data_IF_264382059994
#
_entry.id   IF_264382059994
#
_cell.length_a   1.000
_cell.length_b   1.000
_cell.length_c   1.000
_cell.angle_alpha   90.00
_cell.angle_beta   90.00
_cell.angle_gamma   90.00
#
_symmetry.space_group_name_H-M   'P 1'
#
loop_
_entity.id
_entity.type
_entity.pdbx_description
1 polymer ?
#
# COMPACT_ATOMS: atom_id res chain seq x y z
N UNK A 1 2.47 6.88 34.09
CA UNK A 1 3.43 7.14 33.22
C UNK A 1 2.97 6.26 31.65
N UNK A 2 3.17 7.73 31.24
CA UNK A 2 2.28 7.10 30.00
C UNK A 2 3.27 6.51 28.87
N UNK A 3 3.01 5.26 28.71
CA UNK A 3 4.05 4.08 27.67
C UNK A 3 3.67 4.50 25.80
N UNK A 4 3.86 5.55 25.21
CA UNK A 4 3.54 6.41 24.13
C UNK A 4 4.87 7.17 23.42
N UNK A 5 5.57 6.54 23.43
CA UNK A 5 7.31 7.78 23.12
C UNK A 5 7.96 6.38 21.99
N UNK A 6 7.44 5.44 21.36
CA UNK A 6 7.78 4.79 20.47
C UNK A 6 7.43 4.71 19.33
N UNK A 7 5.89 6.07 18.72
CA UNK A 7 5.66 5.94 17.37
C UNK A 7 6.52 7.10 16.63
N UNK A 8 7.43 6.98 16.66
CA UNK A 8 8.16 8.17 15.84
C UNK A 8 8.79 7.49 14.87
N UNK A 9 9.60 6.33 14.98
CA UNK A 9 10.70 6.03 14.18
C UNK A 9 9.98 5.30 12.65
N UNK A 10 8.75 5.32 12.45
CA UNK A 10 8.47 5.17 10.61
C UNK A 10 9.32 6.04 10.05
N UNK A 11 9.61 5.64 9.15
CA UNK A 11 10.26 6.14 7.71
C UNK A 11 9.91 5.55 6.28
N UNK A 12 9.99 5.92 5.07
CA UNK A 12 9.27 5.52 4.13
C UNK A 12 10.17 5.50 2.99
N UNK A 13 10.74 5.29 1.80
CA UNK A 13 11.28 5.16 0.58
C UNK A 13 10.18 5.19 -0.60
N UNK A 14 9.64 6.06 -1.68
CA UNK A 14 8.85 5.83 -2.39
C UNK A 14 9.62 6.32 -3.48
N UNK A 15 9.51 5.21 -4.54
CA UNK A 15 10.12 5.14 -5.84
C UNK A 15 9.00 4.98 -6.91
N UNK A 16 9.18 6.10 -7.92
CA UNK A 16 8.16 6.00 -8.94
C UNK A 16 9.03 6.25 -10.46
N UNK A 17 8.11 5.43 -11.29
CA UNK A 17 8.67 5.67 -12.21
C UNK A 17 8.63 6.93 -12.99
N UNK A 18 8.97 7.44 -13.64
CA UNK A 18 9.39 8.73 -15.18
C UNK A 18 9.20 7.65 -15.94
N UNK A 19 8.14 7.99 -16.47
CA UNK A 19 7.42 7.78 -17.89
C UNK A 19 5.98 7.83 -18.13
N UNK A 20 5.23 7.53 -19.31
CA UNK A 20 3.96 7.57 -19.34
C UNK A 20 3.36 5.69 -19.40
N UNK A 21 4.30 5.18 -19.32
CA UNK A 21 3.67 3.50 -19.00
C UNK A 21 3.81 3.37 -17.71
N UNK A 22 2.45 3.11 -17.21
CA UNK A 22 2.41 2.69 -15.69
C UNK A 22 2.58 1.34 -15.79
N UNK A 23 3.73 0.62 -15.00
CA UNK A 23 3.89 -0.53 -14.69
C UNK A 23 4.54 -0.74 -13.30
N UNK A 24 4.33 -2.26 -12.91
CA UNK A 24 4.93 -2.63 -11.75
C UNK A 24 6.85 -2.30 -11.60
N UNK A 25 7.40 -2.07 -10.72
CA UNK A 25 8.71 -2.15 -10.92
C UNK A 25 9.42 -3.30 -10.65
N UNK A 26 8.41 -4.64 -9.76
CA UNK A 26 8.71 -5.82 -9.71
C UNK A 26 7.72 -6.86 -9.87
N UNK A 27 8.07 -7.92 -10.34
CA UNK A 27 6.75 -8.69 -10.52
C UNK A 27 6.21 -9.28 -8.91
N UNK A 28 4.83 -9.59 -8.51
CA UNK A 28 4.67 -10.25 -7.30
C UNK A 28 5.31 -10.85 -6.44
N UNK A 29 6.14 -11.85 -7.12
CA UNK A 29 7.40 -12.89 -6.35
C UNK A 29 8.67 -11.93 -6.01
N UNK A 30 8.68 -11.36 -7.09
CA UNK A 30 10.15 -10.35 -6.78
C UNK A 30 10.03 -9.59 -5.28
N UNK A 31 8.74 -9.02 -5.38
CA UNK A 31 8.30 -8.30 -4.46
C UNK A 31 8.66 -9.36 -2.73
N UNK A 32 8.01 -10.56 -2.48
CA UNK A 32 8.18 -11.05 -1.56
C UNK A 32 9.47 -11.56 -0.99
N UNK A 33 10.33 -11.39 -2.31
CA UNK A 33 12.08 -11.95 -2.01
C UNK A 33 12.44 -10.55 -1.59
N UNK A 34 12.08 -9.52 -1.85
CA UNK A 34 12.44 -8.27 -2.28
C UNK A 34 12.35 -7.90 -0.31
N UNK A 35 11.37 -7.90 0.08
CA UNK A 35 10.76 -7.50 1.17
C UNK A 35 11.17 -8.12 2.26
N UNK A 36 11.28 -9.79 2.15
CA UNK A 36 12.09 -11.18 2.78
C UNK A 36 13.59 -10.09 2.81
N UNK A 37 14.22 -9.82 2.26
CA UNK A 37 15.86 -9.39 2.07
C UNK A 37 15.93 -8.44 3.31
N UNK A 38 14.95 -7.24 3.17
CA UNK A 38 14.98 -6.39 3.23
C UNK A 38 14.49 -6.67 5.31
N UNK A 39 13.78 -7.35 5.20
CA UNK A 39 13.85 -7.92 6.70
C UNK A 39 14.63 -8.26 7.62
N UNK A 40 15.28 -9.09 6.53
CA UNK A 40 16.34 -9.34 7.60
C UNK A 40 17.79 -8.87 7.05
N UNK A 41 17.85 -7.81 6.31
CA UNK A 41 19.00 -6.96 6.96
C UNK A 41 19.09 -5.57 7.32
N UNK A 42 17.22 -4.71 7.37
CA UNK A 42 17.10 -3.99 8.27
C UNK A 42 16.11 -3.89 9.82
N UNK A 43 15.37 -5.28 9.58
CA UNK A 43 14.62 -5.89 10.95
C UNK A 43 13.46 -6.14 10.44
N UNK A 44 12.75 -6.76 11.02
CA UNK A 44 11.52 -7.46 10.67
C UNK A 44 10.34 -6.42 10.48
N UNK A 45 10.51 -5.36 11.27
CA UNK A 45 8.89 -4.24 10.63
C UNK A 45 9.43 -3.45 9.24
N UNK A 46 9.28 -4.23 8.26
CA UNK A 46 9.03 -3.70 6.86
C UNK A 46 8.08 -4.12 6.05
N UNK A 47 7.54 -3.05 5.24
CA UNK A 47 6.02 -3.49 4.14
C UNK A 47 7.09 -2.77 3.16
N UNK A 48 6.71 -3.62 1.96
CA UNK A 48 6.90 -3.21 0.49
C UNK A 48 5.62 -3.14 -0.35
N UNK A 49 5.10 -2.05 -0.60
CA UNK A 49 3.76 -1.67 -1.28
C UNK A 49 4.12 -1.50 -2.96
N UNK A 50 4.18 -2.53 -3.74
CA UNK A 50 4.38 -2.67 -5.01
C UNK A 50 3.02 -2.31 -5.76
N UNK A 51 3.00 -1.07 -6.63
CA UNK A 51 1.93 -0.55 -7.01
C UNK A 51 2.19 -0.29 -8.95
N UNK A 52 1.34 0.01 -10.07
CA UNK A 52 1.67 0.18 -11.29
C UNK A 52 1.99 1.82 -11.24
N UNK A 53 1.71 2.63 -10.41
CA UNK A 53 1.84 3.76 -10.05
C UNK A 53 3.29 4.16 -9.56
N UNK A 54 3.92 3.06 -8.46
CA UNK A 54 5.16 3.08 -8.31
C UNK A 54 5.35 2.30 -7.14
N UNK A 55 6.44 2.11 -6.26
CA UNK A 55 6.75 0.98 -4.87
C UNK A 55 6.77 1.73 -3.95
N UNK A 56 6.27 1.76 -2.82
CA UNK A 56 6.30 2.65 -1.30
C UNK A 56 7.34 1.24 -0.57
N UNK A 57 8.55 1.71 -0.24
CA UNK A 57 8.99 0.75 1.44
C UNK A 57 8.51 1.61 2.44
N UNK A 58 7.75 0.71 3.78
CA UNK A 58 7.84 1.75 4.91
C UNK A 58 8.53 0.71 5.88
N UNK A 59 9.50 1.42 6.80
CA UNK A 59 10.11 0.59 7.50
C UNK A 59 9.83 1.27 9.05
N UNK A 60 10.15 0.68 10.13
CA UNK A 60 10.42 1.53 11.75
C UNK A 60 11.50 1.02 11.99
N UNK A 61 12.16 2.26 12.18
CA UNK A 61 13.68 2.05 12.89
C UNK A 61 14.42 3.42 13.17
N UNK A 62 15.22 3.58 13.78
CA UNK A 62 15.80 5.02 14.47
C UNK A 62 17.01 5.24 13.49
N UNK A 63 17.62 4.29 12.61
CA UNK A 63 17.99 4.52 11.65
C UNK A 63 17.63 4.69 10.07
N UNK A 64 18.20 5.85 9.73
CA UNK A 64 18.05 6.11 8.23
C UNK A 64 18.63 4.52 7.10
N UNK A 65 17.64 4.31 6.76
CA UNK A 65 17.73 2.92 5.75
C UNK A 65 17.96 3.34 4.58
N UNK A 66 17.72 4.78 3.83
CA UNK A 66 16.95 5.20 2.73
C UNK A 66 17.58 4.70 1.92
N UNK A 67 19.49 5.30 2.06
CA UNK A 67 20.31 5.01 0.70
C UNK A 67 20.18 3.44 0.26
N UNK A 68 20.65 2.87 1.53
CA UNK A 68 20.52 1.02 1.51
C UNK A 68 19.51 0.83 0.58
N UNK A 69 18.42 0.98 1.10
CA UNK A 69 16.96 0.90 0.37
C UNK A 69 16.86 0.82 -1.20
N UNK A 70 17.38 2.40 -1.44
CA UNK A 70 17.34 2.65 -2.44
C UNK A 70 18.42 2.24 -3.33
N UNK A 71 19.77 1.31 -2.97
CA UNK A 71 20.46 0.64 -3.61
C UNK A 71 19.83 -0.67 -3.74
N UNK A 72 19.25 -1.06 -2.56
CA UNK A 72 19.10 -2.58 -3.10
C UNK A 72 17.60 -2.65 -4.19
N UNK A 73 16.89 -1.60 -4.63
CA UNK A 73 15.72 -1.25 -5.32
C UNK A 73 16.71 -1.69 -6.65
N UNK A 74 17.63 -0.69 -7.05
CA UNK A 74 18.36 -0.71 -7.94
C UNK A 74 18.96 -2.01 -8.41
N UNK A 75 19.75 -2.18 -7.54
CA UNK A 75 20.46 -3.98 -7.98
C UNK A 75 19.24 -4.70 -7.93
N UNK A 76 17.29 -4.94 -7.61
CA UNK A 76 16.80 -5.94 -8.13
C UNK A 76 15.78 -5.54 -9.54
N UNK A 77 16.03 -4.27 -10.30
CA UNK A 77 15.23 -3.55 -10.53
C UNK A 77 16.42 -3.76 -12.06
N UNK A 78 17.93 -3.92 -12.08
CA UNK A 78 18.88 -3.49 -13.08
C UNK A 78 18.56 -3.94 -14.02
N UNK A 79 17.92 -5.20 -14.52
CA UNK A 79 18.18 -5.72 -15.58
C UNK A 79 16.35 -5.56 -16.37
N UNK A 80 15.86 -4.80 -15.66
CA UNK A 80 14.47 -4.38 -16.25
C UNK A 80 14.03 -2.87 -16.60
N UNK A 81 14.77 -1.84 -15.49
CA UNK A 81 14.15 -0.44 -15.74
C UNK A 81 15.75 0.28 -15.88
N UNK A 82 15.38 1.10 -16.70
CA UNK A 82 16.55 2.33 -16.76
C UNK A 82 16.59 2.91 -15.47
N UNK A 83 17.67 2.59 -14.67
CA UNK A 83 17.65 3.77 -13.60
C UNK A 83 17.40 5.40 -13.55
N UNK A 84 17.70 5.94 -14.61
CA UNK A 84 17.46 6.74 -14.81
C UNK A 84 15.72 7.76 -14.92
N UNK A 85 15.22 6.35 -15.18
CA UNK A 85 13.61 6.73 -15.00
C UNK A 85 13.29 6.24 -13.61
N UNK A 86 13.76 6.58 -12.87
CA UNK A 86 13.49 6.25 -10.94
C UNK A 86 13.24 7.57 -10.35
N UNK A 87 12.56 7.95 -9.73
CA UNK A 87 13.06 9.16 -8.76
C UNK A 87 12.58 8.32 -7.75
N UNK A 88 13.24 8.49 -6.58
CA UNK A 88 13.42 8.36 -5.11
C UNK A 88 13.20 9.62 -4.09
N UNK A 89 11.77 9.22 -3.59
CA UNK A 89 11.71 10.32 -2.29
C UNK A 89 11.56 9.75 -1.03
N UNK A 90 11.98 10.63 0.02
CA UNK A 90 12.36 9.95 1.24
C UNK A 90 11.77 10.65 2.44
N UNK A 91 10.97 10.06 3.09
CA UNK A 91 10.59 10.38 4.42
C UNK A 91 10.79 9.57 5.32
N UNK A 92 11.80 10.82 6.32
CA UNK A 92 12.55 10.50 7.58
C UNK A 92 11.86 10.51 8.98
N UNK A 93 11.02 11.27 8.64
CA UNK A 93 9.69 11.23 10.00
C UNK A 93 8.68 10.95 9.70
N UNK A 94 7.99 10.78 10.73
CA UNK A 94 6.55 10.12 11.23
C UNK A 94 5.77 10.99 10.11
N UNK A 95 5.53 12.05 10.43
CA UNK A 95 4.88 13.24 10.19
C UNK A 95 4.85 13.33 8.68
N UNK A 96 6.00 13.15 7.82
CA UNK A 96 6.22 13.34 6.05
C UNK A 96 6.16 12.17 5.44
N UNK A 97 5.90 10.74 6.35
CA UNK A 97 5.49 9.41 6.14
C UNK A 97 3.99 9.62 5.68
N UNK A 98 2.83 10.19 6.74
CA UNK A 98 1.56 10.26 7.61
C UNK A 98 0.99 11.61 6.21
N UNK A 99 2.28 12.91 5.83
CA UNK A 99 1.79 13.66 4.45
C UNK A 99 1.28 12.91 2.90
N UNK A 100 2.76 12.32 3.17
CA UNK A 100 2.64 11.25 1.76
C UNK A 100 1.60 10.24 1.57
N UNK A 101 1.60 9.51 2.91
CA UNK A 101 0.38 8.37 2.93
C UNK A 101 -0.92 8.82 2.45
N UNK A 102 -1.44 10.42 3.34
CA UNK A 102 -2.54 10.81 3.01
C UNK A 102 -2.84 11.35 1.82
N UNK A 103 -1.93 12.22 1.30
CA UNK A 103 -1.78 12.55 -0.28
C UNK A 103 -2.17 11.56 -1.16
N UNK A 104 -1.42 10.49 -1.12
CA UNK A 104 -1.94 9.31 -2.07
C UNK A 104 -3.41 8.85 -1.90
N UNK A 105 -3.56 8.74 -0.67
CA UNK A 105 -5.13 8.25 -0.43
C UNK A 105 -5.83 9.04 -1.04
N UNK A 106 -6.27 10.45 -0.49
CA UNK A 106 -6.67 11.33 -1.25
C UNK A 106 -6.46 11.67 -2.85
N UNK A 107 -5.37 11.70 -3.58
CA UNK A 107 -5.70 11.30 -4.68
C UNK A 107 -6.03 10.86 -5.46
N UNK A 108 -6.08 9.04 -5.26
CA UNK A 108 -6.80 7.98 -5.34
C UNK A 108 -8.14 8.31 -4.88
N UNK A 109 -9.03 8.76 -3.84
CA UNK A 109 -10.27 8.83 -3.74
C UNK A 109 -10.73 10.05 -4.76
N UNK A 110 -10.13 10.42 -5.68
CA UNK A 110 -10.54 11.60 -6.95
C UNK A 110 -11.17 10.30 -7.99
N UNK A 111 -10.47 9.25 -8.43
CA UNK A 111 -10.43 8.13 -8.92
C UNK A 111 -11.14 6.70 -8.61
N UNK A 112 -12.46 6.55 -8.50
CA UNK A 112 -13.15 5.28 -7.84
C UNK A 112 -12.13 3.88 -7.50
N UNK A 113 -12.35 3.52 -8.91
CA UNK A 113 -11.16 2.57 -9.30
C UNK A 113 -9.83 2.08 -8.81
N UNK A 114 -9.18 3.35 -8.72
CA UNK A 114 -8.38 3.11 -7.94
C UNK A 114 -8.22 3.17 -6.61
N UNK A 115 -9.06 3.67 -6.20
CA UNK A 115 -9.35 4.04 -4.16
C UNK A 115 -9.46 2.30 -4.00
N UNK A 116 -10.28 1.98 -4.93
CA UNK A 116 -11.12 0.87 -4.41
C UNK A 116 -9.82 -0.28 -4.71
N UNK A 117 -9.23 -0.43 -5.80
CA UNK A 117 -8.13 -1.22 -5.84
C UNK A 117 -7.19 -1.21 -4.59
N UNK A 118 -6.57 0.59 -4.44
CA UNK A 118 -5.68 0.56 -3.49
C UNK A 118 -6.37 -0.01 -2.11
N UNK A 119 -7.87 0.18 -1.57
CA UNK A 119 -8.34 -0.35 -0.16
C UNK A 119 -8.18 -1.86 0.06
N UNK A 120 -8.41 -2.39 -1.57
CA UNK A 120 -8.22 -4.05 -1.45
C UNK A 120 -7.05 -4.67 -1.00
N UNK A 121 -6.18 -3.76 -1.69
CA UNK A 121 -4.58 -4.05 -1.38
C UNK A 121 -4.09 -4.26 -0.66
N UNK A 122 -4.38 -3.01 0.22
CA UNK A 122 -4.02 -2.49 1.86
C UNK A 122 -4.07 -3.51 2.60
N UNK A 123 -5.74 -3.81 2.57
CA UNK A 123 -6.38 -4.81 3.29
C UNK A 123 -5.58 -6.29 3.06
N UNK A 124 -5.70 -6.59 2.10
CA UNK A 124 -4.81 -7.49 1.93
C UNK A 124 -3.31 -8.21 2.20
N UNK A 125 -2.60 -6.84 2.51
CA UNK A 125 -1.41 -6.57 2.86
C UNK A 125 -1.23 -6.37 4.44
N UNK A 126 -2.35 -6.34 5.10
CA UNK A 126 -3.01 -5.91 6.49
C UNK A 126 -2.52 -7.55 6.74
N UNK A 127 -3.80 -8.55 6.63
CA UNK A 127 -3.92 -9.70 6.84
C UNK A 127 -2.30 -10.57 6.71
N UNK A 128 -1.46 -10.52 5.83
CA UNK A 128 -0.70 -11.52 4.99
C UNK A 128 0.55 -10.61 6.12
N UNK A 129 0.52 -9.25 6.70
CA UNK A 129 1.73 -8.75 7.50
C UNK A 129 1.48 -8.56 9.48
N UNK A 130 0.11 -9.26 9.31
CA UNK A 130 -0.24 -9.53 11.08
C UNK A 130 0.70 -9.55 11.98
N UNK A 131 1.95 -10.27 11.55
CA UNK A 131 2.86 -10.45 12.47
C UNK A 131 3.69 -8.67 13.40
N UNK A 132 3.31 -7.82 12.14
CA UNK A 132 4.03 -6.36 12.35
C UNK A 132 3.16 -6.02 13.74
N UNK A 133 4.27 -5.23 14.47
CA UNK A 133 4.32 -4.73 15.88
C UNK A 133 4.04 -3.21 15.41
N UNK A 134 4.99 -2.74 14.84
CA UNK A 134 4.63 -1.27 14.10
C UNK A 134 4.39 -0.91 13.06
N UNK A 135 5.11 -1.06 12.07
CA UNK A 135 4.58 -0.75 10.63
C UNK A 135 2.76 -0.99 9.94
N UNK A 136 2.54 -1.85 10.70
CA UNK A 136 1.01 -2.17 9.72
C UNK A 136 0.19 -1.35 11.20
N UNK A 137 0.05 -1.80 12.08
CA UNK A 137 -0.70 -0.62 13.05
C UNK A 137 -0.56 0.75 12.67
N UNK A 138 0.19 1.28 12.70
CA UNK A 138 1.04 2.67 12.32
C UNK A 138 0.04 2.99 10.58
N UNK A 139 0.43 2.12 9.36
CA UNK A 139 -0.16 2.65 8.28
C UNK A 139 -1.62 2.33 8.37
N UNK A 140 -2.32 1.47 9.38
CA UNK A 140 -3.56 1.15 9.49
C UNK A 140 -4.35 2.41 10.37
N UNK A 141 -3.71 3.55 10.87
CA UNK A 141 -4.25 3.75 11.67
C UNK A 141 -4.49 5.63 10.56
N UNK A 142 -3.37 5.36 9.74
CA UNK A 142 -3.57 6.68 8.93
C UNK A 142 -4.54 6.24 7.95
N UNK A 143 -4.62 5.11 7.75
CA UNK A 143 -5.54 4.59 6.63
C UNK A 143 -7.02 5.04 7.06
N UNK A 144 -7.19 4.64 8.26
CA UNK A 144 -8.34 4.35 9.41
C UNK A 144 -8.94 6.02 9.04
N UNK A 145 -8.03 6.87 9.78
CA UNK A 145 -8.18 8.46 9.70
C UNK A 145 -8.63 9.25 8.36
N UNK A 146 -7.84 8.76 7.47
CA UNK A 146 -8.51 9.20 6.26
C UNK A 146 -9.47 9.33 5.54
N UNK A 147 -9.79 7.44 5.89
CA UNK A 147 -11.38 6.95 5.15
C UNK A 147 -12.31 7.94 6.16
N UNK A 148 -12.12 8.27 7.42
CA UNK A 148 -13.09 9.18 8.26
C UNK A 148 -13.17 10.65 7.73
N UNK A 149 -12.00 11.23 7.31
CA UNK A 149 -11.85 12.28 7.09
C UNK A 149 -12.98 12.45 5.34
N UNK A 150 -12.04 11.86 4.32
CA UNK A 150 -12.89 11.14 3.18
C UNK A 150 -14.71 11.68 3.59
N UNK A 151 -14.92 9.98 4.05
CA UNK A 151 -16.49 10.06 4.61
C UNK A 151 -17.08 11.48 5.37
N UNK A 152 -16.50 12.43 6.22
CA UNK A 152 -17.05 13.39 6.67
C UNK A 152 -17.23 14.39 5.25
N UNK A 153 -16.32 14.46 4.72
CA UNK A 153 -16.08 15.74 3.55
C UNK A 153 -17.15 15.21 2.50
N UNK A 154 -17.71 14.18 2.28
CA UNK A 154 -18.40 13.87 1.16
C UNK A 154 -17.24 13.38 -0.01
N UNK A 155 -16.08 13.23 -0.05
CA UNK A 155 -15.48 12.99 -1.30
C UNK A 155 -15.27 11.08 -1.08
N UNK A 156 -16.17 10.69 -0.28
CA UNK A 156 -15.45 9.00 0.07
C UNK A 156 -16.08 7.98 -1.10
N UNK A 157 -15.56 7.89 -2.67
CA UNK A 157 -16.31 7.02 -3.45
C UNK A 157 -16.27 5.35 -3.02
N UNK A 158 -17.15 4.83 -3.47
CA UNK A 158 -17.72 3.47 -3.12
C UNK A 158 -17.58 2.91 -1.54
N UNK A 159 -18.15 4.03 -0.83
CA UNK A 159 -18.33 3.81 0.59
C UNK A 159 -18.61 2.11 1.07
N UNK A 160 -20.02 1.37 0.51
CA UNK A 160 -20.72 0.44 0.51
C UNK A 160 -19.37 -0.69 0.24
N UNK A 161 -18.96 -1.10 -0.75
CA UNK A 161 -18.02 -1.43 -1.16
C UNK A 161 -16.62 -2.21 -0.16
N UNK A 162 -16.55 -0.55 0.44
CA UNK A 162 -15.14 -0.40 0.96
C UNK A 162 -15.61 -1.41 2.67
N UNK A 163 -16.61 -0.29 3.18
CA UNK A 163 -17.54 -0.93 4.72
C UNK A 163 -17.74 -2.95 4.37
N UNK A 164 -18.08 -3.50 3.06
CA UNK A 164 -18.31 -4.62 2.84
C UNK A 164 -17.35 -5.09 2.67
N UNK A 165 -16.01 -4.95 1.87
CA UNK A 165 -14.47 -5.41 2.12
C UNK A 165 -14.13 -5.62 3.54
N UNK A 166 -14.23 -4.71 4.54
CA UNK A 166 -13.96 -4.25 5.66
C UNK A 166 -14.52 -5.86 6.72
N UNK A 167 -15.93 -5.74 6.23
CA UNK A 167 -17.10 -6.87 7.23
C UNK A 167 -16.51 -8.53 6.92
N UNK A 168 -16.53 -8.34 5.74
CA UNK A 168 -16.01 -9.71 4.82
C UNK A 168 -14.19 -10.30 5.36
N UNK A 169 -13.83 -9.88 6.17
CA UNK A 169 -12.75 -10.12 7.03
C UNK A 169 -12.88 -11.05 8.11
N UNK A 170 -14.40 -11.35 8.48
CA UNK A 170 -15.21 -12.38 9.16
C UNK A 170 -15.74 -13.18 8.93
N UNK A 171 -15.53 -14.22 8.72
CA UNK A 171 -16.03 -15.49 7.82
C UNK A 171 -16.54 -16.80 8.49
N UNK A 172 -16.95 -17.93 8.26
CA UNK A 172 -16.90 -18.86 7.23
C UNK A 172 -18.01 -19.23 6.43
N UNK A 173 -17.91 -18.95 5.12
CA UNK A 173 -18.24 -20.63 4.30
C UNK A 173 -19.23 -20.81 3.08
N UNK A 174 -20.42 -19.63 3.03
CA UNK A 174 -21.41 -19.97 1.91
C UNK A 174 -21.24 -19.27 0.80
N UNK A 175 -20.36 -18.59 0.73
CA UNK A 175 -19.84 -17.12 -0.72
C UNK A 175 -19.24 -17.75 -1.77
N UNK A 176 -19.00 -18.66 -2.47
CA UNK A 176 -18.81 -18.75 -3.68
C UNK A 176 -19.65 -18.71 -4.82
N UNK A 177 -20.93 -18.50 -4.71
CA UNK A 177 -22.05 -18.65 -5.43
C UNK A 177 -22.49 -17.10 -5.86
N UNK A 178 -22.48 -16.06 -4.90
CA UNK A 178 -22.26 -14.53 -4.94
C UNK A 178 -21.17 -14.02 -5.63
N UNK A 179 -20.24 -14.45 -5.31
CA UNK A 179 -19.11 -13.72 -6.17
C UNK A 179 -19.02 -14.38 -7.85
N UNK A 180 -19.44 -15.62 -8.18
CA UNK A 180 -20.01 -15.99 -9.59
C UNK A 180 -20.74 -15.17 -9.99
N UNK A 181 -21.84 -14.63 -9.32
CA UNK A 181 -23.57 -13.77 -9.33
C UNK A 181 -22.63 -12.57 -10.15
N UNK A 182 -21.78 -11.68 -8.90
CA UNK A 182 -21.21 -10.59 -9.18
C UNK A 182 -19.83 -10.70 -9.93
N UNK A 183 -19.59 -11.13 -10.46
CA UNK A 183 -18.83 -11.38 -12.01
C UNK A 183 -19.67 -11.38 -12.77
N UNK A 184 -20.60 -12.28 -13.12
CA UNK A 184 -22.12 -12.63 -14.35
C UNK A 184 -22.20 -11.33 -14.54
N UNK A 185 -22.87 -10.52 -13.78
CA UNK A 185 -23.22 -9.38 -13.96
C UNK A 185 -22.23 -8.24 -14.48
N UNK A 186 -21.42 -8.28 -13.90
CA UNK A 186 -20.65 -7.30 -14.37
C UNK A 186 -19.69 -7.41 -15.87
N UNK A 187 -19.96 -8.52 -16.65
CA UNK A 187 -19.11 -9.30 -17.64
C UNK A 187 -20.31 -9.08 -18.63
N UNK A 188 -22.02 -9.12 -17.58
CA UNK A 188 -23.27 -9.18 -19.00
C UNK A 188 -23.37 -7.87 -19.45
N UNK A 189 -22.89 -6.75 -18.85
CA UNK A 189 -23.13 -4.77 -19.00
C UNK A 189 -22.12 -4.68 -19.87
N UNK A 190 -21.05 -5.46 -20.59
CA UNK A 190 -20.73 -4.93 -21.84
C UNK A 190 -21.32 -5.52 -23.32
N UNK A 191 -21.93 -6.12 -23.41
CA UNK A 191 -22.86 -6.10 -24.67
C UNK A 191 -24.61 -5.70 -24.00
N UNK A 192 -24.53 -4.27 -23.99
CA UNK A 192 -26.35 -3.46 -24.84
C UNK A 192 -25.61 -2.38 -24.64
N UNK A 193 -25.24 -1.73 -26.32
CA UNK A 193 -25.71 -0.34 -26.55
C UNK A 193 -24.56 0.99 -26.32
#
# INVERSE_FOLDING_TARGET
MSTYTHIESIKSVNIRFIGLKRRLLMSSSMVSIFQSFLRESIGQEVLVVNTNIGMEVYYYSKNDYSKFIKESVLLYTLSQIDQKKLRFKNHLSKEEVYRSFCEALFTFSKYPQIFLAYSKKFIHLKRNNESSKYVIPILNSFFVEMLEVLNKTGKMPHFDKIDKAQKQNQIPDRDQKVIKDLVSEILMKKHYN
#
